data_IF_208904417781
#
_entry.id   IF_208904417781
#
_cell.length_a   1.000
_cell.length_b   1.000
_cell.length_c   1.000
_cell.angle_alpha   90.00
_cell.angle_beta   90.00
_cell.angle_gamma   90.00
#
_symmetry.space_group_name_H-M   'P 1'
#
loop_
_entity.id
_entity.type
_entity.pdbx_description
1 polymer ?
#
# COMPACT_ATOMS: atom_id res chain seq x y z
N UNK A 1 -17.45 -13.30 14.81
CA UNK A 1 -15.77 -12.20 15.00
C UNK A 1 -15.21 -11.80 13.50
N UNK A 2 -15.48 -11.14 13.23
CA UNK A 2 -15.27 -10.54 11.89
C UNK A 2 -13.46 -10.35 11.92
N UNK A 3 -12.78 -11.37 11.41
CA UNK A 3 -11.18 -11.06 10.98
C UNK A 3 -10.74 -9.67 10.43
N UNK A 4 -9.57 -9.38 11.46
CA UNK A 4 -8.79 -8.15 10.61
C UNK A 4 -8.05 -7.80 9.40
N UNK A 5 -7.75 -7.26 8.22
CA UNK A 5 -6.55 -7.40 7.57
C UNK A 5 -5.12 -7.60 7.78
N UNK A 6 -4.47 -7.12 8.79
CA UNK A 6 -3.95 -7.47 9.74
C UNK A 6 -3.77 -8.95 10.30
N UNK A 7 -4.67 -9.23 10.48
CA UNK A 7 -4.82 -11.22 11.56
C UNK A 7 -4.66 -11.65 10.19
N UNK A 8 -5.61 -11.53 8.99
CA UNK A 8 -5.62 -12.60 7.82
C UNK A 8 -4.51 -12.51 7.28
N UNK A 9 -3.53 -11.50 7.22
CA UNK A 9 -2.11 -11.32 6.80
C UNK A 9 -0.84 -11.73 7.22
N UNK A 10 -1.44 -11.72 8.61
CA UNK A 10 -0.11 -11.36 9.16
C UNK A 10 1.19 -11.95 8.94
N UNK A 11 0.76 -13.78 8.46
CA UNK A 11 1.91 -14.82 8.76
C UNK A 11 2.88 -14.13 7.09
N UNK A 12 1.48 -14.04 6.03
CA UNK A 12 2.56 -13.58 4.62
C UNK A 12 3.44 -12.78 4.72
N UNK A 13 2.91 -11.48 5.50
CA UNK A 13 4.04 -10.60 6.10
C UNK A 13 4.80 -11.03 7.04
N UNK A 14 4.83 -11.84 7.60
CA UNK A 14 5.86 -12.55 8.48
C UNK A 14 6.66 -13.35 7.44
N UNK A 15 6.59 -14.21 6.34
CA UNK A 15 7.14 -14.90 5.30
C UNK A 15 8.21 -14.18 4.54
N UNK A 16 6.94 -13.31 4.10
CA UNK A 16 7.81 -11.95 3.12
C UNK A 16 9.18 -11.46 3.76
N UNK A 17 9.30 -11.12 5.14
CA UNK A 17 10.19 -10.56 5.60
C UNK A 17 11.04 -11.16 5.91
N UNK A 18 10.97 -12.34 6.39
CA UNK A 18 12.10 -13.82 6.17
C UNK A 18 12.58 -14.24 4.69
N UNK A 19 11.55 -14.04 3.59
CA UNK A 19 12.20 -13.89 2.72
C UNK A 19 13.40 -12.84 2.31
N UNK A 20 13.07 -11.63 2.86
CA UNK A 20 13.40 -10.36 2.60
C UNK A 20 15.08 -10.48 3.46
N UNK A 21 14.91 -10.75 4.25
CA UNK A 21 16.13 -10.42 5.50
C UNK A 21 16.95 -11.80 5.40
N UNK A 22 16.25 -13.00 5.44
CA UNK A 22 17.00 -14.50 5.31
C UNK A 22 17.29 -15.32 4.00
N UNK A 23 16.15 -14.75 2.95
CA UNK A 23 15.95 -15.76 2.12
C UNK A 23 16.05 -16.93 1.93
N UNK A 24 16.59 -17.78 0.56
CA UNK A 24 16.32 -19.17 0.59
C UNK A 24 17.78 -19.84 0.04
N UNK A 25 18.48 -20.53 0.54
CA UNK A 25 19.24 -20.71 0.01
C UNK A 25 19.00 -22.53 -0.76
N UNK A 26 19.80 -22.07 -2.19
CA UNK A 26 19.54 -23.35 -3.23
C UNK A 26 21.25 -23.80 -4.07
N UNK A 27 20.78 -24.93 -3.72
CA UNK A 27 22.04 -25.70 -5.25
C UNK A 27 21.10 -25.47 -6.41
N UNK A 28 22.40 -25.06 -7.25
CA UNK A 28 22.05 -25.53 -8.78
C UNK A 28 22.85 -26.72 -9.20
N UNK A 29 22.41 -27.29 -10.28
CA UNK A 29 23.55 -28.08 -11.23
C UNK A 29 25.23 -27.56 -11.08
N UNK A 30 26.13 -28.37 -10.71
CA UNK A 30 27.50 -27.62 -10.58
C UNK A 30 27.93 -27.63 -9.06
N UNK A 31 27.24 -27.74 -8.42
CA UNK A 31 27.23 -27.76 -7.04
C UNK A 31 27.36 -25.94 -6.11
N UNK A 32 26.52 -25.36 -7.07
CA UNK A 32 27.18 -23.77 -6.84
C UNK A 32 25.63 -23.81 -5.98
N UNK A 33 26.26 -22.99 -4.82
CA UNK A 33 25.39 -22.57 -3.92
C UNK A 33 25.02 -21.26 -3.67
N UNK A 34 23.73 -20.50 -3.95
CA UNK A 34 22.82 -19.50 -4.07
C UNK A 34 22.30 -18.62 -2.76
N UNK A 35 22.28 -17.84 -2.04
CA UNK A 35 21.32 -17.91 -1.56
C UNK A 35 20.06 -16.11 -2.45
N UNK A 36 18.81 -16.43 -1.93
CA UNK A 36 18.18 -16.01 -3.11
C UNK A 36 17.21 -15.74 -1.59
N UNK A 37 17.33 -13.71 -2.19
CA UNK A 37 16.43 -12.90 -1.57
C UNK A 37 15.33 -12.67 -2.06
N UNK A 38 13.86 -12.11 -1.64
CA UNK A 38 12.83 -11.72 -2.00
C UNK A 38 12.13 -10.77 -1.66
N UNK A 39 11.72 -9.78 -2.49
CA UNK A 39 11.33 -8.21 -2.23
C UNK A 39 9.72 -8.87 -2.47
N UNK A 40 8.83 -7.85 -1.65
CA UNK A 40 7.66 -7.29 -2.32
C UNK A 40 7.66 -6.11 -2.99
N UNK A 41 7.59 -6.17 -4.21
CA UNK A 41 7.68 -5.45 -5.52
C UNK A 41 5.87 -4.78 -5.27
N UNK A 42 5.02 -5.14 -5.16
CA UNK A 42 3.94 -4.62 -5.46
C UNK A 42 2.78 -5.27 -5.11
N UNK A 43 1.65 -4.86 -4.46
CA UNK A 43 0.63 -4.89 -4.59
C UNK A 43 -0.73 -4.25 -5.22
N UNK A 44 -1.29 -5.27 -6.25
CA UNK A 44 -2.19 -5.28 -7.13
C UNK A 44 -3.80 -5.33 -6.77
N UNK A 45 -4.85 -4.93 -6.89
CA UNK A 45 -6.43 -5.09 -6.79
C UNK A 45 -7.43 -4.10 -7.36
N UNK A 46 -7.95 -4.01 -7.48
CA UNK A 46 -9.29 -3.09 -7.51
C UNK A 46 -9.29 -1.72 -6.34
N UNK A 47 -9.94 -0.33 -7.37
CA UNK A 47 -9.48 0.76 -6.00
C UNK A 47 -10.07 -0.24 -4.05
N UNK A 48 -11.24 -0.57 -4.78
CA UNK A 48 -11.97 -0.83 -3.25
C UNK A 48 -10.79 -1.75 -2.36
N UNK A 49 -10.25 -2.93 -3.30
CA UNK A 49 -9.33 -3.60 -2.63
C UNK A 49 -8.37 -3.07 -1.90
N UNK A 50 -7.48 -2.12 -2.92
CA UNK A 50 -6.47 -1.66 -2.58
C UNK A 50 -6.00 -1.22 -1.38
N UNK A 51 -7.52 0.32 -1.42
CA UNK A 51 -7.68 1.29 0.13
C UNK A 51 -7.82 0.20 1.17
N UNK A 52 -8.80 -0.96 0.88
CA UNK A 52 -8.97 -2.23 1.91
C UNK A 52 -7.72 -2.85 2.66
N UNK A 53 -6.94 -2.95 1.80
CA UNK A 53 -5.35 -4.13 2.30
C UNK A 53 -4.28 -2.88 2.57
N UNK A 54 -4.50 -1.67 2.03
CA UNK A 54 -3.36 -0.99 2.50
C UNK A 54 -3.76 0.14 3.06
N UNK A 55 -5.27 0.22 4.23
CA UNK A 55 -5.73 0.84 5.04
C UNK A 55 -5.74 2.46 4.88
N UNK A 56 -6.74 2.57 3.61
CA UNK A 56 -6.96 3.66 3.40
C UNK A 56 -8.16 3.84 3.64
N UNK A 57 -8.72 4.95 2.65
CA UNK A 57 -10.09 5.08 3.49
C UNK A 57 -10.94 4.47 2.02
N UNK A 58 -11.57 2.84 2.85
CA UNK A 58 -13.32 2.37 1.73
C UNK A 58 -14.47 3.41 1.14
N UNK A 59 -14.65 4.65 2.00
CA UNK A 59 -15.25 5.58 1.33
C UNK A 59 -15.57 6.63 0.71
N UNK A 60 -15.26 6.43 -0.75
CA UNK A 60 -15.07 7.21 -1.50
C UNK A 60 -15.98 8.37 -1.67
N UNK A 61 -17.61 7.99 -1.74
CA UNK A 61 -18.24 9.30 -1.64
C UNK A 61 -18.54 10.05 -0.29
N UNK A 62 -17.98 9.49 0.68
CA UNK A 62 -18.05 10.30 1.59
C UNK A 62 -16.67 10.85 2.39
N UNK A 63 -15.44 10.40 2.30
CA UNK A 63 -14.18 11.08 2.31
C UNK A 63 -13.59 12.45 2.01
N UNK A 64 -13.28 13.17 2.58
CA UNK A 64 -12.83 14.48 1.90
C UNK A 64 -11.70 13.92 1.50
N UNK A 65 -10.77 13.11 1.63
CA UNK A 65 -9.74 12.82 1.33
C UNK A 65 -9.69 11.36 1.19
N UNK A 66 -10.04 11.08 -0.25
CA UNK A 66 -10.12 9.45 -1.18
C UNK A 66 -9.13 8.84 -1.26
N UNK A 67 -7.99 9.48 -2.18
CA UNK A 67 -7.04 9.25 -2.85
C UNK A 67 -5.89 8.80 -1.82
N UNK A 68 -5.58 7.27 -2.48
CA UNK A 68 -4.41 6.63 -2.21
C UNK A 68 -3.39 7.40 -2.50
N UNK A 69 -2.94 8.07 -3.86
CA UNK A 69 -1.66 8.36 -4.16
C UNK A 69 -1.77 10.14 -3.63
N UNK A 70 -2.45 10.61 -3.45
CA UNK A 70 -2.36 12.27 -2.75
C UNK A 70 -3.34 12.45 -1.85
N UNK A 71 -2.80 13.53 -1.28
CA UNK A 71 -4.24 14.46 -0.57
C UNK A 71 -4.85 16.05 -1.10
N UNK A 72 -5.23 15.78 -2.01
CA UNK A 72 -6.06 16.32 -2.68
C UNK A 72 -7.49 15.57 -2.02
N UNK A 73 -8.08 17.21 -2.08
CA UNK A 73 -9.79 16.94 -1.21
C UNK A 73 -10.98 16.55 -2.11
N UNK A 74 -11.66 15.92 -2.02
CA UNK A 74 -12.74 15.94 -3.10
C UNK A 74 -13.54 17.10 -4.00
N UNK A 75 -13.08 17.70 -3.20
CA UNK A 75 -13.80 19.18 -4.22
C UNK A 75 -12.47 19.55 -5.07
N UNK A 76 -11.09 19.68 -4.57
CA UNK A 76 -9.86 20.04 -5.60
C UNK A 76 -9.99 18.92 -6.60
N UNK A 77 -10.52 17.60 -6.37
CA UNK A 77 -9.99 16.67 -7.18
C UNK A 77 -11.03 16.79 -8.54
N UNK A 78 -12.00 17.32 -8.65
CA UNK A 78 -12.98 17.44 -9.56
C UNK A 78 -12.76 18.91 -10.76
N UNK A 79 -11.55 19.37 -10.08
CA UNK A 79 -11.32 20.54 -11.41
C UNK A 79 -9.41 20.07 -11.41
N UNK A 80 -9.21 19.23 -10.80
CA UNK A 80 -8.11 18.60 -11.07
C UNK A 80 -7.76 17.87 -12.51
N UNK A 81 -6.86 18.43 -13.32
CA UNK A 81 -6.59 17.70 -14.62
C UNK A 81 -5.53 16.97 -14.91
N UNK A 82 -4.80 16.91 -14.10
CA UNK A 82 -2.87 16.78 -13.76
C UNK A 82 -2.73 16.62 -12.06
N UNK A 83 -1.33 15.89 -11.91
CA UNK A 83 -1.57 15.62 -10.58
C UNK A 83 -0.15 16.75 -10.21
N UNK A 84 -0.88 17.34 -9.13
CA UNK A 84 -0.04 17.94 -8.59
C UNK A 84 0.71 17.68 -7.33
N UNK A 85 2.11 17.59 -7.62
CA UNK A 85 3.28 17.44 -7.12
C UNK A 85 3.08 18.01 -5.38
N UNK A 86 2.93 18.75 -5.29
CA UNK A 86 2.79 19.54 -3.60
C UNK A 86 2.03 18.66 -3.00
N UNK A 87 1.32 17.93 -3.58
CA UNK A 87 -0.22 17.11 -2.99
C UNK A 87 0.22 15.73 -2.67
N UNK A 88 1.61 15.06 -3.56
CA UNK A 88 1.56 14.14 -2.81
C UNK A 88 1.37 13.40 -1.76
N UNK A 89 1.01 12.00 -1.71
CA UNK A 89 1.37 11.26 -0.16
C UNK A 89 2.90 10.57 -0.41
N UNK A 90 3.77 10.90 0.74
CA UNK A 90 5.37 10.51 0.83
C UNK A 90 5.14 10.02 2.35
N UNK A 91 6.40 9.20 2.46
CA UNK A 91 6.51 8.62 3.78
C UNK A 91 6.69 9.65 4.80
N UNK A 92 6.95 10.93 4.60
CA UNK A 92 6.85 11.89 6.00
C UNK A 92 5.88 12.32 6.48
N UNK A 93 4.88 12.65 5.40
CA UNK A 93 3.78 13.07 5.39
C UNK A 93 2.68 12.44 5.88
N UNK A 94 2.41 10.79 5.37
CA UNK A 94 1.77 10.06 5.43
C UNK A 94 2.12 9.47 6.95
N UNK A 95 3.02 9.52 8.00
CA UNK A 95 3.52 9.17 9.27
C UNK A 95 2.83 10.97 9.84
N UNK A 96 2.69 11.55 9.62
CA UNK A 96 2.14 12.86 10.15
C UNK A 96 0.96 12.35 10.51
N UNK A 97 0.24 12.31 8.93
CA UNK A 97 -1.56 12.01 9.00
C UNK A 97 -1.54 10.54 9.81
N UNK A 98 -0.78 10.01 10.08
CA UNK A 98 -1.16 8.99 10.86
C UNK A 98 -1.40 8.99 12.34
N UNK A 99 -0.14 9.75 12.55
CA UNK A 99 0.11 10.82 14.25
C UNK A 99 -1.31 11.65 14.20
N UNK A 100 -1.94 12.16 13.33
CA UNK A 100 -3.12 13.33 13.34
C UNK A 100 -4.66 12.73 13.29
N UNK A 101 -4.89 11.41 12.97
CA UNK A 101 -6.29 10.79 12.65
C UNK A 101 -7.00 10.92 13.52
N UNK A 102 -6.72 11.33 14.66
CA UNK A 102 -8.01 12.04 15.80
C UNK A 102 -8.18 13.35 15.15
N UNK A 103 -7.68 14.11 14.80
CA UNK A 103 -7.82 15.55 14.54
C UNK A 103 -8.41 16.05 13.19
N UNK A 104 -7.56 14.98 12.34
CA UNK A 104 -7.62 15.48 11.07
C UNK A 104 -8.22 13.86 10.41
N UNK A 105 -9.05 14.03 8.87
CA UNK A 105 -9.46 12.65 8.44
C UNK A 105 -9.10 12.71 7.76
N UNK A 106 -7.44 12.26 7.74
CA UNK A 106 -6.54 12.65 6.13
C UNK A 106 -6.84 10.91 4.88
N UNK A 107 -7.82 10.53 4.91
CA UNK A 107 -7.63 9.36 4.37
C UNK A 107 -7.04 8.43 4.54
N UNK A 108 -6.63 8.21 6.03
CA UNK A 108 -5.94 6.87 5.98
C UNK A 108 -6.82 6.18 7.31
N UNK A 109 -7.07 4.94 7.34
CA UNK A 109 -7.47 4.20 8.72
C UNK A 109 -6.77 4.00 9.57
N UNK A 110 -5.39 3.38 9.69
CA UNK A 110 -4.48 3.31 10.35
C UNK A 110 -3.45 3.22 9.59
N UNK A 111 -1.84 2.91 10.06
CA UNK A 111 -0.72 2.81 9.39
C UNK A 111 -1.01 1.24 9.06
N UNK A 112 -0.71 1.51 7.68
CA UNK A 112 -0.80 -0.01 6.97
C UNK A 112 0.24 -0.62 7.45
N UNK A 113 -0.52 -2.10 7.69
CA UNK A 113 0.89 -3.21 8.46
C UNK A 113 1.66 -4.15 7.52
N UNK A 114 1.45 -3.54 6.37
CA UNK A 114 2.19 -3.87 4.93
C UNK A 114 3.34 -2.68 5.04
N UNK A 115 3.32 -1.41 5.54
CA UNK A 115 4.71 -0.74 5.88
C UNK A 115 5.82 -1.68 6.48
N UNK A 116 5.79 -2.08 7.26
CA UNK A 116 6.39 -3.41 8.34
C UNK A 116 7.64 -3.94 7.45
N UNK A 117 7.04 -4.42 5.90
CA UNK A 117 8.42 -4.40 5.16
C UNK A 117 9.47 -4.03 4.86
N UNK A 118 10.43 -4.11 4.91
CA UNK A 118 11.84 -3.11 4.45
C UNK A 118 11.47 -2.57 3.38
N UNK A 119 11.38 -3.24 2.25
CA UNK A 119 11.34 -3.00 0.92
C UNK A 119 9.73 -1.90 0.64
N UNK A 120 8.54 -2.32 1.42
CA UNK A 120 7.86 -1.76 1.12
C UNK A 120 7.05 -0.59 1.80
N UNK A 121 6.77 0.75 1.17
CA UNK A 121 5.64 1.33 1.28
C UNK A 121 4.86 1.86 0.72
N UNK A 122 3.32 1.98 1.25
CA UNK A 122 2.03 2.30 0.16
C UNK A 122 2.51 3.80 -0.22
N UNK A 123 3.53 4.50 0.05
CA UNK A 123 3.40 5.67 -0.51
C UNK A 123 4.26 5.74 -1.79
N UNK A 124 5.48 4.60 -1.73
CA UNK A 124 6.33 4.37 -2.66
C UNK A 124 5.65 3.17 -3.64
N UNK A 125 5.27 2.12 -3.05
CA UNK A 125 5.03 1.28 -4.28
C UNK A 125 3.77 0.74 -4.46
N UNK A 126 3.46 2.20 -4.87
CA UNK A 126 1.60 2.12 -5.28
C UNK A 126 1.47 1.78 -6.79
N UNK A 127 0.19 1.44 -7.30
CA UNK A 127 0.12 1.05 -8.54
C UNK A 127 -1.15 1.47 -9.02
N UNK A 128 -1.66 1.38 -10.11
CA UNK A 128 -3.26 1.46 -10.75
C UNK A 128 -3.22 0.01 -11.43
N UNK A 129 -4.15 -0.46 -10.85
CA UNK A 129 -4.77 -1.75 -11.74
C UNK A 129 -5.10 -1.67 -13.26
N UNK A 130 -4.62 -1.40 -14.29
CA UNK A 130 -4.54 -1.70 -15.50
C UNK A 130 -5.56 -2.85 -16.38
N UNK A 131 -5.57 -3.97 -15.53
CA UNK A 131 -6.73 -5.03 -15.75
C UNK A 131 -7.77 -4.89 -15.71
N UNK A 132 -7.91 -4.38 -14.44
CA UNK A 132 -9.51 -4.14 -13.64
C UNK A 132 -9.82 -2.33 -14.39
N UNK A 133 -9.15 -1.61 -14.64
CA UNK A 133 -9.39 -0.29 -14.71
C UNK A 133 -9.39 0.27 -16.09
N UNK A 134 -9.04 -0.31 -16.88
CA UNK A 134 -9.02 -0.34 -18.57
C UNK A 134 -9.81 -1.62 -19.35
N UNK A 135 -9.42 -2.90 -18.74
CA UNK A 135 -9.40 -4.11 -19.83
C UNK A 135 -10.67 -4.77 -18.93
N UNK A 136 -11.38 -4.54 -17.92
CA UNK A 136 -12.84 -4.71 -17.19
C UNK A 136 -14.26 -3.89 -17.42
N UNK A 137 -13.89 -4.12 -19.12
CA UNK A 137 -14.98 -3.74 -19.82
C UNK A 137 -16.51 -4.43 -19.87
#
# INVERSE_FOLDING_TARGET
MVMTNEQCLKNLIYESKTLEDEGIVISTPGNIIVNLHFILGLVLGDNLGLNSILEFSRSFSDSFFFCQFCKANKEHTKHMTQENPLLMRNINNYSQDVAKMNVTQPGIHKNSFLNNITSFHVTQNYCVDIMHDLFEL
#
